data_IF_253101215300
#
_entry.id   IF_253101215300
#
_cell.length_a   1.000
_cell.length_b   1.000
_cell.length_c   1.000
_cell.angle_alpha   90.00
_cell.angle_beta   90.00
_cell.angle_gamma   90.00
#
_symmetry.space_group_name_H-M   'P 1'
#
loop_
_entity.id
_entity.type
_entity.pdbx_description
1 polymer ?
#
# COMPACT_ATOMS: atom_id res chain seq x y z
N UNK A 1 -2.26 33.12 -12.21
CA UNK A 1 -2.64 33.08 -10.57
C UNK A 1 -1.48 32.83 -9.68
N UNK A 2 -1.64 33.44 -8.88
CA UNK A 2 -0.65 33.32 -7.53
C UNK A 2 -0.81 32.37 -6.63
N UNK A 3 -0.40 31.40 -6.15
CA UNK A 3 -0.63 30.13 -5.65
C UNK A 3 0.30 30.66 -3.82
N UNK A 4 -1.02 31.31 -3.31
CA UNK A 4 -0.56 31.09 -1.85
C UNK A 4 -0.56 29.56 -1.23
N UNK A 5 0.68 29.21 -0.46
CA UNK A 5 1.17 28.32 0.17
C UNK A 5 0.23 28.51 1.60
N UNK A 6 -0.36 27.18 2.05
CA UNK A 6 -0.78 27.21 3.25
C UNK A 6 0.30 27.70 4.80
N UNK A 7 0.23 28.45 5.65
CA UNK A 7 1.05 29.12 6.19
C UNK A 7 2.12 27.80 7.27
N UNK A 8 1.62 26.60 7.10
CA UNK A 8 1.79 24.98 7.67
C UNK A 8 3.41 24.75 6.58
N UNK A 9 3.51 25.18 5.00
CA UNK A 9 3.86 24.72 4.61
C UNK A 9 5.23 25.48 3.99
N UNK A 10 5.73 25.72 5.63
CA UNK A 10 7.04 26.42 5.02
C UNK A 10 8.18 25.22 5.03
N UNK A 11 9.32 25.47 4.26
CA UNK A 11 10.56 25.39 4.33
C UNK A 11 10.33 23.87 3.39
N UNK A 12 9.45 23.45 2.75
CA UNK A 12 9.82 22.16 1.77
C UNK A 12 10.43 23.00 0.56
N UNK A 13 11.49 22.26 0.36
CA UNK A 13 12.26 22.28 -0.83
C UNK A 13 12.26 20.97 -1.72
N UNK A 14 11.34 21.05 -3.00
CA UNK A 14 12.03 19.82 -3.77
C UNK A 14 13.28 19.45 -4.11
N UNK A 15 13.72 18.01 -3.51
CA UNK A 15 15.07 17.75 -4.11
C UNK A 15 14.73 16.76 -5.27
N UNK A 16 15.42 16.71 -6.18
CA UNK A 16 15.22 15.97 -7.07
C UNK A 16 16.19 14.66 -6.81
N UNK A 17 16.12 13.35 -6.90
CA UNK A 17 16.51 12.38 -6.69
C UNK A 17 17.55 12.12 -7.44
N UNK A 18 18.89 11.50 -6.57
CA UNK A 18 20.16 11.65 -7.43
C UNK A 18 20.48 9.96 -7.36
N UNK A 19 20.86 9.61 -8.44
CA UNK A 19 21.25 8.03 -8.37
C UNK A 19 22.41 7.61 -7.74
N UNK A 20 22.88 6.66 -7.68
CA UNK A 20 22.16 5.65 -8.19
C UNK A 20 21.44 4.96 -7.78
N UNK A 21 19.98 4.23 -8.44
CA UNK A 21 18.76 3.80 -8.58
C UNK A 21 19.43 2.24 -8.23
N UNK A 22 18.37 1.61 -7.26
CA UNK A 22 18.54 0.08 -7.06
C UNK A 22 17.60 -1.03 -8.50
N UNK A 23 16.68 -0.26 -8.73
CA UNK A 23 15.03 -0.85 -9.06
C UNK A 23 14.88 0.42 -10.41
N UNK A 24 14.78 1.81 -10.01
CA UNK A 24 14.44 2.13 -11.32
C UNK A 24 15.10 3.02 -12.48
N UNK A 25 15.04 3.02 -13.44
CA UNK A 25 15.99 3.29 -14.49
C UNK A 25 15.93 5.07 -14.27
N UNK A 26 16.74 5.75 -14.85
CA UNK A 26 17.01 7.38 -15.16
C UNK A 26 15.42 8.35 -15.55
N UNK A 27 15.28 7.61 -16.27
CA UNK A 27 14.03 7.53 -17.36
C UNK A 27 12.71 7.63 -16.26
N UNK A 28 12.40 6.52 -15.52
CA UNK A 28 11.80 6.39 -14.86
C UNK A 28 11.14 7.39 -13.92
N UNK A 29 12.60 7.51 -13.11
CA UNK A 29 12.35 8.42 -11.94
C UNK A 29 12.78 9.94 -12.40
N UNK A 30 12.83 10.76 -13.62
CA UNK A 30 13.08 11.55 -14.74
C UNK A 30 11.30 12.07 -14.83
N UNK A 31 10.68 10.65 -14.97
CA UNK A 31 9.32 10.59 -15.58
C UNK A 31 8.29 11.09 -13.88
N UNK A 32 8.85 10.54 -13.30
CA UNK A 32 8.14 10.63 -11.29
C UNK A 32 8.39 12.52 -11.12
N UNK A 33 9.65 12.21 -10.97
CA UNK A 33 9.71 13.97 -10.85
C UNK A 33 9.16 15.06 -11.53
N UNK A 34 8.60 14.66 -13.19
CA UNK A 34 8.13 15.89 -13.86
C UNK A 34 6.96 15.81 -13.41
N UNK A 35 6.09 14.38 -13.61
CA UNK A 35 4.90 13.90 -13.71
C UNK A 35 3.99 13.72 -12.06
N UNK A 36 4.73 13.43 -11.16
CA UNK A 36 4.55 12.99 -9.75
C UNK A 36 3.58 11.53 -9.67
N UNK A 37 4.15 10.87 -10.75
CA UNK A 37 3.36 9.70 -10.78
C UNK A 37 4.29 8.48 -11.71
N UNK A 38 4.46 7.09 -11.64
CA UNK A 38 5.32 6.43 -12.38
C UNK A 38 3.97 4.93 -11.54
N UNK A 39 4.08 4.26 -13.55
CA UNK A 39 3.35 3.00 -13.40
C UNK A 39 4.70 1.88 -13.37
N UNK A 40 4.63 1.15 -12.41
CA UNK A 40 5.48 0.32 -13.02
C UNK A 40 4.47 -1.57 -12.91
N UNK A 41 4.35 -1.93 -13.99
CA UNK A 41 3.85 -2.80 -15.25
C UNK A 41 4.61 -4.27 -14.13
N UNK A 42 3.82 -5.57 -13.94
CA UNK A 42 4.88 -6.31 -14.08
C UNK A 42 5.65 -6.88 -12.74
N UNK A 43 5.42 -6.05 -11.80
CA UNK A 43 6.74 -5.95 -10.70
C UNK A 43 6.90 -7.40 -9.80
N UNK A 44 5.30 -7.92 -10.04
CA UNK A 44 5.32 -8.97 -8.84
C UNK A 44 4.69 -10.36 -9.77
N UNK A 45 5.20 -11.40 -9.62
CA UNK A 45 4.99 -12.83 -10.61
C UNK A 45 3.10 -13.18 -9.81
N UNK A 46 2.74 -13.28 -10.57
CA UNK A 46 0.68 -14.26 -10.17
C UNK A 46 1.30 -15.00 -9.07
N UNK A 47 1.91 -16.16 -8.77
CA UNK A 47 2.54 -16.66 -7.52
C UNK A 47 2.94 -16.06 -6.49
N UNK A 48 3.40 -15.18 -6.44
CA UNK A 48 3.42 -13.62 -5.16
C UNK A 48 2.52 -13.36 -4.83
N UNK A 49 1.55 -13.07 -5.45
CA UNK A 49 0.24 -12.55 -5.37
C UNK A 49 -0.89 -13.20 -5.05
N UNK A 50 -0.81 -14.57 -5.53
CA UNK A 50 -1.90 -15.44 -5.35
C UNK A 50 -0.88 -16.05 -3.58
N UNK A 51 -0.03 -16.11 -3.53
CA UNK A 51 0.80 -16.83 -1.56
C UNK A 51 0.46 -15.64 -1.37
N UNK A 52 0.44 -14.63 -1.53
CA UNK A 52 -0.13 -13.21 -0.66
C UNK A 52 -1.92 -13.35 -0.41
N UNK A 53 -3.02 -13.38 -1.15
CA UNK A 53 -3.96 -13.62 -1.23
C UNK A 53 -4.09 -14.53 -0.25
N UNK A 54 -3.60 -15.51 -0.49
CA UNK A 54 -4.19 -16.74 0.58
C UNK A 54 -3.77 -16.98 1.83
N UNK A 55 -2.47 -15.77 1.99
CA UNK A 55 -2.13 -15.51 3.40
C UNK A 55 -3.22 -14.28 3.91
N UNK A 56 -4.18 -13.74 3.45
CA UNK A 56 -5.04 -12.47 4.35
C UNK A 56 -6.45 -13.15 4.23
N UNK A 57 -6.17 -13.96 3.42
CA UNK A 57 -7.99 -14.04 3.42
C UNK A 57 -8.49 -14.96 4.79
N UNK A 58 -7.35 -15.65 5.40
CA UNK A 58 -7.94 -16.72 6.66
C UNK A 58 -7.98 -15.28 8.11
N UNK A 59 -7.29 -13.99 7.48
CA UNK A 59 -7.77 -12.93 8.90
C UNK A 59 -9.02 -11.84 8.33
N UNK A 60 -9.56 -11.76 6.82
CA UNK A 60 -10.76 -11.64 6.47
C UNK A 60 -11.67 -12.16 6.76
N UNK A 61 -11.46 -13.54 6.36
CA UNK A 61 -12.95 -14.23 7.07
C UNK A 61 -13.09 -14.10 8.69
N UNK A 62 -12.04 -13.73 9.20
CA UNK A 62 -12.13 -13.72 10.85
C UNK A 62 -13.03 -12.14 11.12
N UNK A 63 -12.53 -11.35 10.32
CA UNK A 63 -13.22 -10.02 10.46
C UNK A 63 -14.72 -10.25 10.81
N UNK A 64 -14.84 -10.70 9.30
CA UNK A 64 -16.04 -10.86 8.73
C UNK A 64 -16.93 -11.59 9.35
N UNK A 65 -16.56 -12.63 9.95
CA UNK A 65 -17.04 -13.70 10.87
C UNK A 65 -17.62 -13.00 12.14
N UNK A 66 -16.52 -12.20 12.96
CA UNK A 66 -16.81 -11.24 13.69
C UNK A 66 -17.90 -10.43 13.40
N UNK A 67 -17.97 -9.95 12.55
CA UNK A 67 -18.78 -8.88 12.32
C UNK A 67 -20.32 -9.10 11.84
N UNK A 68 -20.57 -10.21 11.39
CA UNK A 68 -21.67 -11.19 11.33
C UNK A 68 -22.50 -11.38 12.68
N UNK A 69 -21.81 -11.51 13.14
CA UNK A 69 -22.31 -11.82 14.99
C UNK A 69 -22.95 -10.48 15.64
N UNK A 70 -22.55 -9.54 15.33
CA UNK A 70 -23.09 -7.77 15.71
C UNK A 70 -24.30 -7.89 14.94
N UNK A 71 -24.74 -6.57 15.59
CA UNK A 71 -26.30 -6.25 15.45
C UNK A 71 -26.24 -5.49 13.79
N UNK A 72 -26.77 -6.11 13.15
CA UNK A 72 -26.79 -5.50 11.49
C UNK A 72 -25.63 -5.58 10.96
N UNK A 73 -24.84 -6.78 10.58
CA UNK A 73 -23.97 -7.17 10.56
C UNK A 73 -22.55 -5.89 10.12
N UNK A 74 -22.46 -4.92 11.03
CA UNK A 74 -21.72 -3.85 10.71
C UNK A 74 -20.94 -3.62 12.22
N UNK A 75 -19.78 -2.50 12.21
CA UNK A 75 -19.17 -1.86 13.06
C UNK A 75 -18.32 -0.65 12.38
N UNK A 76 -18.24 0.45 12.67
CA UNK A 76 -18.84 1.76 11.72
C UNK A 76 -18.81 1.32 10.77
N UNK A 77 -17.59 1.69 9.90
CA UNK A 77 -17.80 1.70 8.18
C UNK A 77 -17.51 0.06 7.85
N UNK A 78 -16.95 -0.83 8.35
CA UNK A 78 -16.87 -2.28 8.53
C UNK A 78 -18.34 -3.00 8.31
N UNK A 79 -18.68 -3.51 7.20
CA UNK A 79 -19.47 -4.70 7.04
C UNK A 79 -19.11 -5.73 6.54
N UNK A 80 -20.09 -6.70 7.18
CA UNK A 80 -19.81 -8.21 6.50
C UNK A 80 -19.90 -8.51 5.17
N UNK A 81 -19.18 -9.15 4.50
CA UNK A 81 -19.14 -8.94 3.18
C UNK A 81 -18.63 -7.98 2.18
N UNK A 82 -18.62 -6.66 2.52
CA UNK A 82 -18.76 -5.79 1.97
C UNK A 82 -17.41 -4.81 1.98
N UNK A 83 -17.12 -4.74 3.61
CA UNK A 83 -15.71 -3.90 3.82
C UNK A 83 -15.31 -4.28 4.88
N UNK A 84 -13.80 -4.94 5.00
CA UNK A 84 -13.64 -5.54 6.11
C UNK A 84 -12.08 -4.64 6.20
N UNK A 85 -11.48 -4.60 7.34
CA UNK A 85 -10.58 -4.21 7.64
C UNK A 85 -9.69 -5.20 8.98
N UNK A 86 -8.39 -5.66 8.28
CA UNK A 86 -7.33 -6.35 9.25
C UNK A 86 -6.72 -5.59 8.86
N UNK A 87 -5.98 -5.58 10.95
CA UNK A 87 -4.83 -4.85 11.37
C UNK A 87 -3.74 -5.73 11.52
N UNK A 88 -2.35 -4.86 11.35
CA UNK A 88 -1.55 -5.82 12.33
C UNK A 88 -1.04 -6.72 11.39
N UNK A 89 -1.06 -7.38 10.47
CA UNK A 89 -0.80 -8.97 9.54
C UNK A 89 0.48 -9.14 9.40
N UNK A 90 1.29 -8.01 9.07
CA UNK A 90 2.73 -7.75 8.61
C UNK A 90 3.15 -8.81 10.33
N UNK A 91 2.63 -8.08 11.71
CA UNK A 91 2.81 -8.86 12.67
C UNK A 91 2.77 -10.12 13.20
N UNK A 92 1.12 -10.63 12.43
CA UNK A 92 0.66 -12.14 12.47
C UNK A 92 1.40 -12.88 11.41
N UNK A 93 1.97 -12.35 10.58
CA UNK A 93 2.22 -13.65 9.19
C UNK A 93 3.36 -13.37 8.55
N UNK A 94 4.23 -14.26 9.00
CA UNK A 94 5.81 -13.84 8.28
C UNK A 94 6.05 -13.84 6.86
N UNK A 95 5.11 -14.39 6.22
CA UNK A 95 4.92 -14.40 4.69
C UNK A 95 4.44 -12.73 3.99
N UNK A 96 3.53 -12.54 5.06
CA UNK A 96 3.17 -10.79 4.67
C UNK A 96 4.35 -9.74 5.29
N UNK A 97 4.98 -10.03 6.05
CA UNK A 97 5.87 -9.32 6.61
C UNK A 97 7.24 -9.33 5.55
N UNK A 98 8.22 -10.58 4.92
CA UNK A 98 8.75 -10.64 4.06
C UNK A 98 7.90 -10.03 2.73
N UNK A 99 6.99 -9.99 2.24
CA UNK A 99 6.27 -9.37 1.09
C UNK A 99 6.11 -7.99 1.45
N UNK A 100 6.34 -7.00 2.57
CA UNK A 100 6.21 -6.00 2.84
C UNK A 100 7.67 -5.32 2.55
N UNK A 101 9.11 -6.16 2.42
CA UNK A 101 10.43 -5.90 2.00
C UNK A 101 10.67 -6.32 0.72
N UNK A 102 9.70 -6.47 0.39
CA UNK A 102 10.13 -7.01 -1.52
C UNK A 102 11.01 -5.77 -2.22
N UNK A 103 11.82 -6.04 -3.18
CA UNK A 103 13.21 -5.04 -3.38
C UNK A 103 12.01 -3.74 -4.41
N UNK A 104 10.98 -4.37 -4.36
CA UNK A 104 10.01 -3.13 -4.90
C UNK A 104 9.78 -2.11 -4.23
N UNK A 105 9.27 -2.71 -3.44
CA UNK A 105 8.89 -1.77 -2.04
C UNK A 105 9.87 -0.96 -1.13
N UNK A 106 11.46 -1.61 -0.87
CA UNK A 106 12.18 -1.01 0.02
C UNK A 106 12.75 -0.17 -0.50
#
# INVERSE_FOLDING_TARGET
MEVNLHPNNKGFDWSVPKGPYSYLTEDQVNQFDQEGYLLLEDVFSLDEIESVIKSIDPFEEKVTEALRNLDGGKFFISRAEEITFTTHLVMQNELLKKFTKHEVLA
#
